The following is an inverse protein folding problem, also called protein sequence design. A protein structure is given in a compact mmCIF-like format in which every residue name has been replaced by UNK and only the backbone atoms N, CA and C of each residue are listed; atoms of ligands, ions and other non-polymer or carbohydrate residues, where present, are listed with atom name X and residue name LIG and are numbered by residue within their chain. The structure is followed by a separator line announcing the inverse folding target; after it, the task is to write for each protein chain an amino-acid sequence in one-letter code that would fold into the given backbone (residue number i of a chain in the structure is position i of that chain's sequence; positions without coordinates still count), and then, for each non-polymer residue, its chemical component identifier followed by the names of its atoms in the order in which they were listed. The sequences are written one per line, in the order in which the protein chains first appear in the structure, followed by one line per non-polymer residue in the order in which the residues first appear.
data_IF_188869538570
#
_entry.id   IF_188869538570
#
_cell.length_a   1.000
_cell.length_b   1.000
_cell.length_c   1.000
_cell.angle_alpha   90.00
_cell.angle_beta   90.00
_cell.angle_gamma   90.00
#
_symmetry.space_group_name_H-M   'P 1'
#
loop_
_entity.id
_entity.type
_entity.pdbx_description
1 polymer ?
#
# COMPACT_ATOMS: atom_id res chain seq x y z
N UNK A 1 -14.39 7.28 3.90
CA UNK A 1 -13.01 7.85 3.81
C UNK A 1 -12.47 7.09 2.23
N UNK A 2 -11.52 7.79 1.64
CA UNK A 2 -11.00 7.43 0.28
C UNK A 2 -9.90 6.18 1.22
N UNK A 3 -9.17 5.34 0.53
CA UNK A 3 -7.95 4.65 0.53
C UNK A 3 -7.51 4.18 -0.95
N UNK A 4 -6.13 4.27 -0.39
CA UNK A 4 -6.01 4.04 -1.78
C UNK A 4 -4.74 3.15 -1.07
N UNK A 5 -5.25 1.83 -1.45
CA UNK A 5 -5.00 0.50 -0.92
C UNK A 5 -3.54 -0.20 -2.09
N UNK A 6 -2.44 -0.26 -1.65
CA UNK A 6 -1.10 -0.45 -2.48
C UNK A 6 -0.52 -1.99 -2.38
N UNK A 7 -0.42 -2.77 -3.20
CA UNK A 7 0.49 -4.24 -3.03
C UNK A 7 1.56 -3.53 -3.37
N UNK A 8 2.65 -3.76 -2.26
CA UNK A 8 3.88 -3.63 -2.70
C UNK A 8 3.93 -4.48 -3.95
N UNK A 9 5.13 -3.54 -4.46
CA UNK A 9 5.79 -3.67 -6.08
C UNK A 9 6.18 -5.01 -5.84
N UNK A 10 7.17 -5.40 -7.21
CA UNK A 10 7.84 -6.45 -7.27
C UNK A 10 9.33 -6.47 -6.39
N UNK A 11 9.44 -7.54 -5.58
CA UNK A 11 10.06 -8.10 -4.72
C UNK A 11 11.04 -9.42 -5.37
N UNK A 12 12.83 -9.38 -4.78
CA UNK A 12 13.45 -10.20 -5.50
C UNK A 12 12.87 -11.49 -4.43
N UNK A 13 13.06 -12.48 -4.71
CA UNK A 13 13.13 -13.91 -4.03
C UNK A 13 14.43 -13.76 -2.77
N UNK A 14 14.56 -14.30 -1.29
CA UNK A 14 15.15 -13.86 -0.32
C UNK A 14 15.33 -14.56 0.80
N UNK A 15 15.75 -14.81 1.99
CA UNK A 15 15.55 -15.45 3.31
C UNK A 15 16.59 -13.88 4.34
N UNK A 16 16.38 -13.70 5.23
CA UNK A 16 14.58 -14.22 5.70
C UNK A 16 13.94 -13.31 4.73
N UNK A 17 12.30 -13.91 4.95
CA UNK A 17 11.12 -13.15 3.69
C UNK A 17 10.72 -11.65 4.44
N UNK A 18 10.91 -11.21 4.96
CA UNK A 18 10.94 -10.17 6.05
C UNK A 18 11.57 -8.80 5.31
N UNK A 19 13.35 -9.02 4.89
CA UNK A 19 14.29 -8.69 4.37
C UNK A 19 14.63 -8.72 2.56
N UNK A 20 12.83 -9.43 1.86
CA UNK A 20 13.53 -9.39 0.87
C UNK A 20 13.46 -7.52 -0.13
N UNK A 21 14.58 -7.31 -0.80
CA UNK A 21 14.06 -5.86 -1.13
C UNK A 21 13.55 -6.00 -2.62
N UNK A 22 12.93 -4.99 -3.23
CA UNK A 22 12.31 -4.55 -4.31
C UNK A 22 12.90 -4.94 -5.35
N UNK A 23 12.69 -5.64 -6.31
CA UNK A 23 13.94 -5.76 -7.83
C UNK A 23 14.10 -4.60 -8.38
N UNK A 24 14.99 -4.22 -9.42
CA UNK A 24 15.33 -2.88 -10.24
C UNK A 24 13.62 -2.55 -10.79
N UNK A 25 13.00 -4.03 -11.33
CA UNK A 25 11.50 -3.50 -12.31
C UNK A 25 10.75 -3.13 -11.09
N UNK A 26 10.45 -3.54 -9.79
CA UNK A 26 9.92 -3.44 -8.75
C UNK A 26 9.94 -2.14 -8.21
N UNK A 27 11.19 -1.60 -7.85
CA UNK A 27 11.30 0.18 -7.97
C UNK A 27 10.87 1.06 -9.01
N UNK A 28 11.30 0.79 -10.13
CA UNK A 28 10.07 1.57 -11.48
C UNK A 28 8.97 1.08 -11.40
N UNK A 29 7.92 -0.26 -10.93
CA UNK A 29 6.89 -0.03 -10.63
C UNK A 29 6.68 0.82 -9.62
N UNK A 30 6.93 0.97 -8.70
CA UNK A 30 6.63 1.79 -7.39
C UNK A 30 6.82 3.54 -7.93
N UNK A 31 7.63 3.79 -8.54
CA UNK A 31 8.11 5.01 -9.07
C UNK A 31 6.94 5.31 -10.13
N UNK A 32 6.43 4.73 -10.97
CA UNK A 32 5.72 4.53 -12.04
C UNK A 32 4.10 4.83 -11.57
N UNK A 33 4.09 3.95 -10.72
CA UNK A 33 2.51 4.32 -9.79
C UNK A 33 2.90 5.83 -8.60
N UNK A 34 3.40 5.92 -8.36
CA UNK A 34 4.15 7.28 -7.38
C UNK A 34 3.31 8.62 -8.17
N UNK A 35 4.18 8.56 -9.29
CA UNK A 35 3.88 9.38 -10.54
C UNK A 35 2.63 9.68 -10.47
N UNK A 36 1.79 8.83 -11.03
CA UNK A 36 0.98 8.01 -11.60
C UNK A 36 -0.46 8.99 -10.72
N UNK A 37 -0.45 8.71 -9.52
CA UNK A 37 -1.12 8.80 -8.12
C UNK A 37 -0.68 10.65 -8.34
N UNK A 38 0.41 11.47 -8.56
CA UNK A 38 0.50 12.26 -7.75
C UNK A 38 -0.73 13.01 -9.68
N UNK A 39 -0.20 12.61 -10.66
CA UNK A 39 -0.63 12.99 -11.64
C UNK A 39 -2.73 12.96 -11.84
N UNK A 40 -3.09 12.08 -11.05
CA UNK A 40 -4.04 11.35 -11.66
C UNK A 40 -5.13 11.14 -10.78
N UNK A 41 -4.71 11.31 -8.66
CA UNK A 41 -5.49 11.44 -8.07
C UNK A 41 -5.31 12.97 -7.21
N UNK A 42 -6.06 13.03 -5.72
CA UNK A 42 -5.85 13.83 -4.98
C UNK A 42 -4.80 13.47 -3.96
N UNK A 43 -4.04 14.10 -3.39
CA UNK A 43 -2.60 13.76 -2.68
C UNK A 43 -3.43 13.13 -1.32
N UNK A 44 -2.45 11.92 -0.74
CA UNK A 44 -3.05 11.34 0.61
C UNK A 44 -2.44 12.54 1.49
N UNK A 45 -2.87 12.24 2.62
CA UNK A 45 -2.98 12.86 3.67
C UNK A 45 -1.93 12.53 4.73
N UNK A 46 -1.24 11.16 4.68
CA UNK A 46 -0.43 10.23 4.87
C UNK A 46 -0.19 8.57 4.05
N UNK A 47 0.81 8.32 3.93
CA UNK A 47 1.29 6.96 3.49
C UNK A 47 1.68 5.84 4.95
N UNK A 48 1.13 5.01 4.87
CA UNK A 48 1.39 3.96 5.57
C UNK A 48 1.91 2.66 5.43
N UNK A 49 2.94 2.20 5.87
CA UNK A 49 3.39 0.92 4.97
C UNK A 49 3.43 -0.32 6.21
N UNK A 50 3.48 -1.71 5.72
CA UNK A 50 3.82 -2.77 6.24
C UNK A 50 5.32 -2.77 6.82
N UNK A 51 5.78 -3.26 7.69
CA UNK A 51 7.09 -3.07 8.24
C UNK A 51 8.44 -4.00 7.07
N UNK A 52 7.44 -4.69 6.73
CA UNK A 52 8.51 -5.43 5.52
C UNK A 52 9.24 -4.45 4.34
N UNK A 53 10.46 -4.73 4.16
CA UNK A 53 11.44 -4.19 3.05
C UNK A 53 10.93 -3.46 2.14
N UNK A 54 10.49 -4.81 1.25
CA UNK A 54 9.64 -4.63 0.29
C UNK A 54 8.86 -3.37 0.19
N UNK A 55 7.35 -3.48 1.30
CA UNK A 55 6.53 -2.48 1.37
C UNK A 55 6.89 -1.39 1.87
N UNK A 56 8.09 -1.26 2.86
CA UNK A 56 8.63 -0.01 2.85
C UNK A 56 9.16 0.77 1.56
N UNK A 57 9.98 0.38 0.80
CA UNK A 57 10.41 0.44 0.16
C UNK A 57 9.51 0.94 -1.56
N UNK A 58 8.52 0.03 -1.80
CA UNK A 58 7.84 0.64 -2.14
C UNK A 58 6.91 2.16 -1.33
N UNK A 59 6.85 2.58 -0.44
CA UNK A 59 6.15 3.36 0.09
C UNK A 59 6.97 4.43 0.58
N UNK A 60 8.30 4.22 -0.07
CA UNK A 60 9.53 5.47 -0.53
C UNK A 60 9.63 5.79 -1.51
N UNK A 61 9.47 5.35 -2.52
CA UNK A 61 9.59 5.71 -4.21
C UNK A 61 7.87 5.92 -3.91
N UNK A 62 6.45 5.77 -3.26
CA UNK A 62 5.57 6.76 -3.61
C UNK A 62 5.66 7.72 -2.95
N UNK A 63 6.24 7.93 -1.84
CA UNK A 63 6.75 9.26 -1.14
C UNK A 63 7.52 10.43 -1.64
N UNK A 64 8.68 10.04 -2.10
CA UNK A 64 9.22 11.04 -3.47
C UNK A 64 8.41 11.61 -4.34
N UNK A 65 7.59 10.74 -4.89
CA UNK A 65 7.05 11.38 -5.77
C UNK A 65 5.63 12.36 -5.11
N UNK A 66 5.21 11.92 -4.41
CA UNK A 66 3.83 12.61 -3.81
C UNK A 66 4.27 13.61 -2.67
N UNK A 67 5.65 13.71 -2.16
CA UNK A 67 5.98 14.60 -1.17
C UNK A 67 5.34 14.68 0.33
N UNK A 68 4.84 12.92 0.78
CA UNK A 68 4.03 12.59 2.08
C UNK A 68 5.67 11.52 2.71
N UNK A 69 5.73 11.95 4.04
CA UNK A 69 6.51 10.84 4.48
C UNK A 69 5.32 9.57 4.94
N UNK A 70 6.38 8.50 4.02
CA UNK A 70 5.56 7.17 4.63
C UNK A 70 6.39 6.57 5.44
N UNK A 71 5.20 6.41 6.34
CA UNK A 71 5.47 5.59 7.88
C UNK A 71 5.23 4.09 7.74
N UNK A 72 5.80 3.41 8.54
CA UNK A 72 5.77 1.35 8.99
C UNK A 72 4.91 1.56 10.02
N UNK A 73 4.15 0.98 10.02
CA UNK A 73 2.72 0.20 10.89
C UNK A 73 2.70 -1.03 11.31
N UNK A 74 2.99 -1.93 12.06
CA UNK A 74 3.32 -3.59 12.24
C UNK A 74 1.93 -4.09 12.11
N UNK A 75 0.54 -3.11 12.04
CA UNK A 75 -0.63 -3.82 12.08
C UNK A 75 -0.93 -4.12 10.35
N UNK A 76 0.10 -4.01 9.78
CA UNK A 76 -0.20 -3.08 8.34
C UNK A 76 1.07 -5.08 7.68
N UNK A 77 1.69 -5.39 8.88
CA UNK A 77 2.24 -7.08 8.37
C UNK A 77 1.56 -7.61 7.89
N UNK A 78 2.21 -8.82 6.82
CA UNK A 78 1.28 -9.93 6.48
C UNK A 78 0.36 -10.84 7.52
N UNK A 79 -1.10 -11.01 7.57
CA UNK A 79 -2.03 -11.10 7.74
C UNK A 79 -2.84 -10.44 8.57
N UNK A 80 -2.68 -8.81 7.80
CA UNK A 80 -3.79 -7.57 8.07
C UNK A 80 -4.96 -8.07 7.30
N UNK A 81 -6.07 -7.61 8.46
CA UNK A 81 -7.47 -7.79 8.39
C UNK A 81 -8.02 -5.85 7.81
N UNK A 82 -9.11 -6.13 8.03
CA UNK A 82 -10.01 -4.69 7.46
C UNK A 82 -9.85 -3.89 8.57
N UNK A 83 -10.50 -4.37 9.74
CA UNK A 83 -10.35 -3.29 10.99
C UNK A 83 -9.37 -3.34 11.24
N UNK A 84 -7.82 -4.01 10.90
CA UNK A 84 -6.22 -3.37 11.40
C UNK A 84 -6.26 -2.04 10.40
N UNK A 85 -6.59 -2.03 9.25
CA UNK A 85 -6.84 -1.01 8.34
C UNK A 85 -7.21 -0.23 8.78
N UNK A 86 -8.88 0.03 9.38
CA UNK A 86 -9.31 0.75 9.76
C UNK A 86 -8.73 1.65 11.45
N UNK A 87 -8.01 0.37 12.02
CA UNK A 87 -7.27 1.08 13.48
C UNK A 87 -6.19 1.89 12.90
N UNK A 88 -5.44 1.58 11.80
CA UNK A 88 -4.01 2.43 11.14
C UNK A 88 -4.38 3.75 10.87
N UNK A 89 -5.94 4.06 10.09
CA UNK A 89 -6.39 5.11 9.54
C UNK A 89 -7.29 5.94 10.77
N UNK A 90 -7.44 5.31 12.07
CA UNK A 90 -8.29 6.01 12.47
C UNK A 90 -7.47 7.49 13.41
N UNK A 91 -8.14 8.80 13.10
CA UNK A 91 -7.89 10.15 13.57
C UNK A 91 -6.75 10.55 12.46
N UNK A 92 -6.55 9.97 11.53
CA UNK A 92 -5.93 11.08 10.09
C UNK A 92 -6.49 11.17 9.31
N UNK A 93 -6.00 11.93 8.31
CA UNK A 93 -6.79 13.03 7.35
C UNK A 93 -7.45 11.86 5.79
N UNK A 94 -8.08 12.47 5.15
CA UNK A 94 -8.57 11.47 3.75
C UNK A 94 -8.17 12.58 2.45
N UNK A 95 -7.75 11.69 1.50
CA UNK A 95 -7.07 10.15 1.61
C UNK A 95 -6.22 9.95 1.96
N UNK A 96 -5.62 8.39 2.55
CA UNK A 96 -4.97 7.82 3.07
C UNK A 96 -4.30 7.08 1.97
N UNK A 97 -2.66 6.25 1.84
CA UNK A 97 -2.83 5.20 1.01
C UNK A 97 -1.92 4.18 1.63
N UNK A 98 -2.07 2.79 1.92
CA UNK A 98 -1.68 1.75 2.67
C UNK A 98 -1.00 0.57 2.02
N UNK A 99 0.21 0.82 1.68
CA UNK A 99 0.97 -0.70 1.53
C UNK A 99 1.36 -1.89 1.76
N UNK A 100 0.25 -2.81 1.25
CA UNK A 100 0.30 -4.05 2.26
C UNK A 100 0.72 -5.31 1.14
N UNK A 101 0.09 -6.22 1.39
CA UNK A 101 0.62 -7.84 0.80
C UNK A 101 -0.48 -8.24 0.12
N UNK A 102 -0.16 -9.19 -0.86
CA UNK A 102 -1.20 -10.44 -1.15
C UNK A 102 -0.98 -11.82 0.21
N UNK A 103 -2.53 -12.37 0.28
CA UNK A 103 -3.44 -12.01 -0.16
C UNK A 103 -4.60 -11.01 0.16
N UNK A 104 -3.79 -10.18 1.78
CA UNK A 104 -4.84 -9.28 2.52
C UNK A 104 -5.09 -8.24 1.69
N UNK A 105 -4.74 -7.15 0.76
CA UNK A 105 -4.76 -6.26 -0.37
C UNK A 105 -6.54 -6.81 -0.59
N UNK A 106 -6.28 -7.96 -1.62
CA UNK A 106 -7.73 -8.71 -1.93
C UNK A 106 -8.87 -8.33 -1.19
N UNK A 107 -8.71 -8.91 0.35
CA UNK A 107 -9.46 -9.33 1.18
C UNK A 107 -10.16 -8.20 2.17
N UNK A 108 -9.37 -7.48 2.07
CA UNK A 108 -9.21 -5.84 2.51
C UNK A 108 -10.53 -5.24 2.19
N UNK A 109 -9.94 -4.97 0.28
CA UNK A 109 -10.36 -4.29 -0.83
C UNK A 109 -11.70 -4.73 -0.61
N UNK A 110 -12.10 -6.05 -0.80
CA UNK A 110 -13.80 -6.74 -0.67
C UNK A 110 -14.63 -6.17 0.64
N UNK A 111 -14.15 -6.20 1.93
CA UNK A 111 -14.60 -6.33 3.15
C UNK A 111 -15.01 -4.91 3.58
N UNK A 112 -13.85 -4.02 2.60
CA UNK A 112 -14.10 -2.44 3.09
C UNK A 112 -15.15 -1.98 1.99
N UNK A 113 -15.20 -2.49 0.75
CA UNK A 113 -16.24 -2.18 -0.41
C UNK A 113 -17.33 -2.76 -0.54
N UNK A 114 -17.70 -3.74 0.69
CA UNK A 114 -18.83 -4.90 0.78
C UNK A 114 -19.13 -5.86 -1.06
N UNK A 115 -17.74 -5.82 -1.35
CA UNK A 115 -17.49 -6.12 -3.00
C UNK A 115 -16.70 -7.21 -3.53
N UNK A 116 -16.84 -8.20 -4.59
CA UNK A 116 -16.03 -9.27 -4.42
C UNK A 116 -14.21 -8.41 -4.21
N UNK A 117 -13.26 -10.01 -4.39
CA UNK A 117 -11.98 -9.87 -3.92
C UNK A 117 -11.76 -8.97 -5.58
N UNK A 118 -10.88 -7.98 -5.80
CA UNK A 118 -10.39 -7.68 -7.00
C UNK A 118 -8.98 -8.28 -7.20
N UNK A 119 -8.56 -8.52 -8.73
CA UNK A 119 -7.19 -8.93 -9.30
C UNK A 119 -6.26 -7.65 -8.61
N UNK A 120 -5.20 -8.14 -7.50
CA UNK A 120 -4.17 -7.34 -7.22
C UNK A 120 -2.84 -7.96 -7.36
N UNK A 121 -2.36 -7.34 -8.51
CA UNK A 121 -0.97 -7.57 -9.06
C UNK A 121 -0.26 -6.66 -8.09
N UNK A 122 1.20 -6.75 -7.71
CA UNK A 122 2.13 -5.96 -7.74
C UNK A 122 2.45 -5.11 -8.41
N UNK A 123 2.35 -3.95 -7.03
CA UNK A 123 2.16 -2.41 -7.17
C UNK A 123 1.25 -2.42 -7.95
N UNK A 124 0.40 -3.00 -7.54
CA UNK A 124 -1.40 -2.45 -7.98
C UNK A 124 -1.77 -1.78 -7.26
N UNK A 125 -2.85 -0.66 -7.29
CA UNK A 125 -4.02 0.10 -6.48
C UNK A 125 -5.12 -0.36 -6.66
N UNK A 126 -5.74 -0.03 -5.22
CA UNK A 126 -7.19 -0.04 -5.68
C UNK A 126 -7.99 1.19 -4.76
N UNK A 127 -8.66 1.81 -5.17
CA UNK A 127 -9.10 3.32 -4.35
C UNK A 127 -10.20 2.22 -3.87
N UNK A 128 -10.70 2.49 -2.65
CA UNK A 128 -11.70 2.06 -1.89
C UNK A 128 -12.17 2.94 -1.03
N UNK A 129 -13.51 3.29 -1.44
CA UNK A 129 -14.43 3.92 -0.58
C UNK A 129 -15.52 3.24 0.41
N UNK A 130 -15.56 3.99 1.66
CA UNK A 130 -16.28 3.01 2.55
C UNK A 130 -16.13 4.21 3.51
N UNK A 131 -17.27 3.94 4.72
CA UNK A 131 -17.31 4.66 5.83
C UNK A 131 -16.61 4.85 6.77
#
# INVERSE_FOLDING_TARGET
MRLYLVRHAEAAPGEPDELRPLTPQGREQARDLGRRMRDELPPPEAILTSPLLRARETGGELSRALDVEAEPDDRLAPGATADDVRAVLAGRGDPIAVVGHQPDCGQIAAALSGGPEPRFPAGGLVIVEFE
#
